data_IF_174474543863
#
_entry.id   IF_174474543863
#
_cell.length_a   1.000
_cell.length_b   1.000
_cell.length_c   1.000
_cell.angle_alpha   90.00
_cell.angle_beta   90.00
_cell.angle_gamma   90.00
#
_symmetry.space_group_name_H-M   'P 1'
#
loop_
_entity.id
_entity.type
_entity.pdbx_description
1 polymer ?
#
# COMPACT_ATOMS: atom_id res chain seq x y z
N UNK A 1 -0.92 15.27 -12.92
CA UNK A 1 -1.45 15.57 -11.69
C UNK A 1 -0.14 16.12 -11.39
N UNK A 2 -0.07 17.49 -10.81
CA UNK A 2 1.03 18.17 -9.71
C UNK A 2 1.02 18.35 -8.37
N UNK A 3 2.08 18.19 -8.29
CA UNK A 3 2.16 18.07 -6.20
C UNK A 3 1.25 18.98 -6.25
N UNK A 4 1.01 20.69 -6.50
CA UNK A 4 0.30 21.26 -5.66
C UNK A 4 -1.11 21.30 -5.93
N UNK A 5 -1.44 20.57 -7.41
CA UNK A 5 -2.34 20.36 -7.56
C UNK A 5 -3.08 19.06 -6.57
N UNK A 6 -2.62 18.31 -6.12
CA UNK A 6 -2.44 17.34 -4.78
C UNK A 6 -2.75 17.64 -3.31
N UNK A 7 -1.98 18.66 -2.62
CA UNK A 7 -2.11 19.30 -1.74
C UNK A 7 -3.14 20.51 -2.11
N UNK A 8 -3.47 21.03 -2.82
CA UNK A 8 -4.95 21.59 -3.19
C UNK A 8 -6.24 20.78 -2.86
N UNK A 9 -6.50 19.59 -3.64
CA UNK A 9 -7.19 18.43 -3.69
C UNK A 9 -7.26 17.76 -2.26
N UNK A 10 -5.72 17.61 -1.30
CA UNK A 10 -6.52 16.97 0.15
C UNK A 10 -6.87 18.24 1.07
N UNK A 11 -6.17 19.59 0.45
CA UNK A 11 -6.62 20.42 2.07
C UNK A 11 -8.16 20.98 1.42
N UNK A 12 -8.64 21.05 0.37
CA UNK A 12 -10.01 21.16 0.16
C UNK A 12 -11.16 20.00 0.50
N UNK A 13 -10.41 18.76 0.84
CA UNK A 13 -10.78 17.65 1.38
C UNK A 13 -10.94 17.49 2.96
N UNK A 14 -9.90 18.37 3.66
CA UNK A 14 -9.68 18.34 4.95
C UNK A 14 -8.79 17.13 5.34
N UNK A 15 -8.52 16.63 4.50
CA UNK A 15 -7.46 15.34 4.44
C UNK A 15 -5.90 16.01 4.99
N UNK A 16 -5.40 16.17 6.30
CA UNK A 16 -3.91 16.14 6.56
C UNK A 16 -3.12 15.01 6.18
N UNK A 17 -2.09 15.60 6.19
CA UNK A 17 -0.92 14.87 5.33
C UNK A 17 0.41 15.80 6.04
N UNK A 18 1.36 14.72 5.59
CA UNK A 18 2.87 15.05 5.96
C UNK A 18 3.70 14.98 4.97
N UNK A 19 4.75 16.04 4.57
CA UNK A 19 6.11 16.18 3.66
C UNK A 19 7.01 15.51 4.11
N UNK A 20 7.05 13.96 3.06
CA UNK A 20 8.69 13.66 3.28
C UNK A 20 9.41 13.62 1.77
N UNK A 21 10.88 13.44 1.76
CA UNK A 21 11.70 13.99 0.99
C UNK A 21 12.23 13.02 0.78
N UNK A 22 12.65 11.92 -0.28
CA UNK A 22 13.80 11.31 -0.75
C UNK A 22 14.69 11.57 -1.86
N UNK A 23 15.78 11.97 -1.39
CA UNK A 23 17.07 12.03 -2.81
C UNK A 23 17.31 11.30 -3.93
N UNK A 24 16.36 9.80 -3.92
CA UNK A 24 16.16 9.20 -5.20
C UNK A 24 14.85 8.39 -5.20
N UNK A 25 14.24 7.52 -6.18
CA UNK A 25 13.31 6.76 -6.16
C UNK A 25 13.54 5.36 -5.36
N UNK A 26 14.84 5.09 -5.68
CA UNK A 26 15.14 3.69 -4.98
C UNK A 26 15.09 4.06 -3.47
N UNK A 27 15.51 5.26 -3.08
CA UNK A 27 15.44 5.16 -1.60
C UNK A 27 14.33 5.36 -0.91
N UNK A 28 13.12 6.00 -1.78
CA UNK A 28 11.73 5.56 -1.73
C UNK A 28 11.45 4.05 -1.57
N UNK A 29 11.77 3.61 -2.93
CA UNK A 29 11.12 2.00 -2.39
C UNK A 29 11.63 0.92 -1.70
N UNK A 30 13.07 1.72 -1.28
CA UNK A 30 13.73 0.98 0.06
C UNK A 30 12.75 1.58 1.27
N UNK A 31 12.07 2.56 1.04
CA UNK A 31 11.60 2.93 2.48
C UNK A 31 10.26 2.04 2.27
N UNK A 32 9.54 1.43 1.66
CA UNK A 32 8.47 0.96 1.39
C UNK A 32 7.99 -0.16 1.22
N UNK A 33 8.72 -1.18 0.55
CA UNK A 33 9.23 -2.18 0.57
C UNK A 33 9.99 -3.27 1.24
N UNK A 34 9.65 -4.27 2.10
CA UNK A 34 10.57 -4.81 2.60
C UNK A 34 11.51 -5.59 2.33
N UNK A 35 11.52 -6.15 0.99
CA UNK A 35 12.59 -6.76 0.05
C UNK A 35 12.51 -5.91 -1.27
N UNK A 36 12.76 -4.53 -1.62
CA UNK A 36 12.70 -3.73 -2.40
C UNK A 36 13.75 -4.50 -3.53
N UNK A 37 13.00 -4.36 -5.02
CA UNK A 37 13.04 -4.62 -5.79
C UNK A 37 13.82 -2.65 -6.95
N UNK A 38 14.97 -2.22 -6.88
CA UNK A 38 15.37 -1.17 -7.66
C UNK A 38 16.34 -1.53 -8.45
N UNK A 39 16.13 -2.30 -9.67
CA UNK A 39 17.16 -2.34 -10.55
C UNK A 39 16.42 -1.53 -11.63
N UNK A 40 15.33 -0.90 -11.81
CA UNK A 40 14.42 0.00 -12.94
C UNK A 40 14.15 1.41 -12.33
N UNK A 41 14.58 1.77 -10.33
CA UNK A 41 14.65 3.03 -10.19
C UNK A 41 15.05 3.87 -10.75
N UNK A 42 14.39 5.12 -10.93
CA UNK A 42 14.62 6.30 -12.01
C UNK A 42 15.42 7.00 -10.46
N UNK A 43 16.69 7.86 -11.69
CA UNK A 43 17.52 8.48 -10.76
C UNK A 43 17.20 10.06 -10.64
N UNK A 44 15.94 10.28 -9.86
CA UNK A 44 15.27 11.07 -9.76
C UNK A 44 14.62 11.52 -8.60
N UNK A 45 14.68 12.50 -7.89
CA UNK A 45 14.02 13.14 -6.25
C UNK A 45 12.72 13.02 -6.01
N UNK A 46 12.12 12.24 -5.15
CA UNK A 46 10.83 12.12 -4.77
C UNK A 46 10.11 13.00 -3.71
N UNK A 47 8.91 13.09 -3.90
CA UNK A 47 8.33 13.89 -2.95
C UNK A 47 7.33 13.16 -2.26
N UNK A 48 7.07 12.88 -1.11
CA UNK A 48 5.84 11.69 -1.32
C UNK A 48 4.77 12.33 0.18
N UNK A 49 3.39 12.66 -0.30
CA UNK A 49 2.23 13.25 0.92
C UNK A 49 1.82 12.48 1.04
N UNK A 50 2.12 11.90 2.57
CA UNK A 50 1.96 10.90 3.54
C UNK A 50 1.00 11.00 4.38
N UNK A 51 -0.45 10.39 4.21
CA UNK A 51 -1.48 10.79 4.67
C UNK A 51 -1.56 9.22 6.32
N UNK A 52 -0.80 10.00 7.13
CA UNK A 52 -0.49 9.26 8.77
C UNK A 52 -2.32 8.24 8.59
N UNK A 53 -1.30 6.92 9.15
CA UNK A 53 -2.61 6.06 9.84
C UNK A 53 -2.79 6.02 10.69
N UNK A 54 -4.11 5.55 11.36
CA UNK A 54 -4.44 5.17 12.86
C UNK A 54 -3.75 4.23 13.43
N UNK A 55 -3.29 2.86 12.33
CA UNK A 55 -2.39 1.90 13.00
C UNK A 55 -0.81 2.23 13.45
N UNK A 56 -0.20 3.40 12.72
CA UNK A 56 0.83 4.13 13.35
C UNK A 56 2.00 3.28 12.75
N UNK A 57 1.15 2.21 11.28
CA UNK A 57 3.33 1.38 11.01
C UNK A 57 2.86 1.31 9.65
N UNK A 58 1.35 1.73 9.13
CA UNK A 58 1.12 1.54 7.68
C UNK A 58 0.71 2.51 7.28
N UNK A 59 1.00 3.86 6.53
CA UNK A 59 0.70 4.82 6.05
C UNK A 59 0.15 4.98 4.73
N UNK A 60 -0.88 5.42 3.96
CA UNK A 60 -1.70 5.85 2.88
C UNK A 60 -0.14 7.15 2.04
N UNK A 61 1.03 6.91 0.78
CA UNK A 61 1.56 7.47 0.33
C UNK A 61 1.25 8.19 -0.68
N UNK A 62 1.15 9.40 -1.55
CA UNK A 62 1.08 9.37 -2.74
C UNK A 62 2.57 9.72 -3.34
N UNK A 63 3.13 8.78 -4.17
CA UNK A 63 4.31 9.54 -4.81
C UNK A 63 4.63 10.47 -5.80
N UNK A 64 5.49 11.50 -5.38
CA UNK A 64 5.60 12.41 -6.79
C UNK A 64 6.80 12.16 -7.35
N UNK A 65 7.49 12.34 -9.11
CA UNK A 65 8.98 12.15 -9.08
C UNK A 65 9.14 13.61 -9.71
N UNK A 66 10.50 13.91 -9.69
CA UNK A 66 10.66 15.14 -10.42
C UNK A 66 10.72 14.77 -11.84
N UNK A 67 10.49 15.09 -12.76
CA UNK A 67 10.21 15.50 -14.39
C UNK A 67 10.41 16.61 -14.60
N UNK A 68 11.48 17.52 -15.59
CA UNK A 68 11.76 19.39 -15.93
C UNK A 68 11.69 19.93 -14.77
N UNK A 69 12.33 19.89 -13.62
CA UNK A 69 11.93 20.72 -12.38
C UNK A 69 10.53 21.16 -12.23
N UNK A 70 9.69 20.11 -12.13
CA UNK A 70 8.35 19.86 -11.29
C UNK A 70 8.35 18.71 -10.80
N UNK A 71 7.28 18.41 -9.69
CA UNK A 71 6.87 16.95 -9.09
C UNK A 71 5.34 16.63 -9.86
N UNK A 72 5.23 15.15 -10.29
CA UNK A 72 4.54 14.87 -10.98
C UNK A 72 4.19 13.72 -10.75
N UNK A 73 2.59 13.36 -10.07
CA UNK A 73 2.06 12.18 -9.23
C UNK A 73 2.45 10.97 -10.27
N UNK A 74 2.76 9.83 -9.71
CA UNK A 74 3.53 8.64 -10.16
C UNK A 74 2.27 7.55 -9.43
N UNK A 75 2.67 6.95 -8.42
CA UNK A 75 1.82 5.63 -7.54
C UNK A 75 1.15 6.37 -6.23
N UNK A 76 0.45 5.50 -6.02
CA UNK A 76 -0.43 5.64 -4.72
C UNK A 76 -0.19 4.44 -3.89
N UNK A 77 0.75 4.39 -2.74
CA UNK A 77 0.85 3.56 -1.87
C UNK A 77 0.10 3.04 -0.49
N UNK A 78 -0.30 1.94 -0.28
CA UNK A 78 -0.93 1.83 1.42
C UNK A 78 -0.04 0.93 1.98
N UNK A 79 0.75 1.08 2.54
CA UNK A 79 1.87 0.20 3.53
C UNK A 79 3.14 -0.62 2.30
N UNK A 80 2.43 -1.43 1.49
CA UNK A 80 3.67 -2.15 1.05
C UNK A 80 2.72 -2.75 -0.70
N UNK A 81 1.43 -2.10 -0.49
CA UNK A 81 0.57 -2.50 -1.37
C UNK A 81 0.24 -0.97 -2.24
N UNK A 82 0.98 -1.21 -3.83
CA UNK A 82 0.87 -0.28 -4.39
C UNK A 82 -0.61 -0.09 -5.19
N UNK A 83 -1.22 0.83 -5.89
CA UNK A 83 -2.59 0.99 -6.46
C UNK A 83 -1.90 1.27 -8.19
N UNK A 84 -2.25 0.60 -8.95
CA UNK A 84 -2.21 0.07 -10.16
C UNK A 84 -3.16 1.70 -10.48
N UNK A 85 -2.79 2.87 -10.64
CA UNK A 85 -3.45 3.96 -11.50
C UNK A 85 -3.13 4.08 -12.73
N UNK A 86 -2.50 3.46 -13.72
CA UNK A 86 -1.70 3.67 -15.01
C UNK A 86 -2.59 3.28 -15.84
N UNK A 87 -3.64 2.96 -16.40
CA UNK A 87 -4.81 2.96 -17.10
C UNK A 87 -6.08 3.72 -16.60
N UNK A 88 -6.65 4.68 -16.04
CA UNK A 88 -7.36 5.51 -16.01
C UNK A 88 -7.49 6.45 -16.75
N UNK A 89 -8.75 6.75 -17.54
CA UNK A 89 -8.87 8.10 -18.67
C UNK A 89 -8.99 9.55 -17.49
N UNK A 90 -7.69 10.01 -17.95
CA UNK A 90 -7.70 11.30 -17.58
C UNK A 90 -9.06 11.79 -16.52
N UNK A 91 -9.73 11.74 -17.02
CA UNK A 91 -11.06 12.43 -16.49
C UNK A 91 -11.63 11.74 -15.54
N UNK A 92 -11.04 10.70 -15.03
CA UNK A 92 -11.41 9.60 -13.82
C UNK A 92 -10.61 9.74 -12.82
N UNK A 93 -9.74 9.92 -13.12
CA UNK A 93 -8.00 10.18 -12.32
C UNK A 93 -8.31 10.61 -10.82
N UNK A 94 -9.15 11.68 -10.87
CA UNK A 94 -8.87 12.60 -9.11
C UNK A 94 -9.73 12.18 -8.77
N UNK A 95 -11.12 11.51 -9.19
CA UNK A 95 -12.57 10.89 -8.35
C UNK A 95 -11.89 9.34 -8.13
N UNK A 96 -11.24 8.62 -8.50
CA UNK A 96 -10.52 7.58 -8.22
C UNK A 96 -9.57 7.63 -7.48
N UNK A 97 -8.73 8.57 -7.62
CA UNK A 97 -7.73 8.67 -6.12
C UNK A 97 -8.31 8.90 -5.04
N UNK A 98 -9.24 10.08 -5.40
CA UNK A 98 -9.82 9.93 -3.90
C UNK A 98 -10.72 8.87 -3.41
N UNK A 99 -11.48 8.66 -4.51
CA UNK A 99 -12.32 7.42 -3.83
C UNK A 99 -11.77 5.99 -2.87
N UNK A 100 -10.81 5.76 -3.67
CA UNK A 100 -9.17 4.89 -2.90
C UNK A 100 -9.16 5.95 -1.24
N UNK A 101 -8.53 6.76 -1.32
CA UNK A 101 -8.56 7.41 -0.18
C UNK A 101 -9.60 7.73 0.66
N UNK A 102 -10.24 8.24 0.28
CA UNK A 102 -11.97 7.48 1.17
C UNK A 102 -12.04 6.44 1.82
N UNK A 103 -11.92 5.42 1.08
CA UNK A 103 -12.05 3.98 1.13
C UNK A 103 -10.95 3.75 2.14
N UNK A 104 -10.02 4.14 2.09
CA UNK A 104 -8.59 3.78 2.77
C UNK A 104 -8.80 4.30 4.71
N UNK A 105 -9.38 5.63 4.54
CA UNK A 105 -9.43 6.55 5.87
C UNK A 105 -10.67 6.32 6.77
N UNK A 106 -11.56 5.76 6.11
CA UNK A 106 -13.40 5.36 6.46
C UNK A 106 -12.99 4.04 7.04
N UNK A 107 -11.58 3.24 6.59
CA UNK A 107 -11.59 1.70 6.93
C UNK A 107 -12.22 0.82 6.17
N UNK A 108 -12.53 1.08 5.49
CA UNK A 108 -13.15 0.26 4.38
C UNK A 108 -12.53 -0.59 3.51
N UNK A 109 -11.44 -0.55 3.78
CA UNK A 109 -9.43 -1.55 2.51
C UNK A 109 -9.17 -1.99 3.45
N UNK A 110 -9.19 -3.37 3.51
CA UNK A 110 -7.98 -4.48 3.97
C UNK A 110 -7.10 -4.55 3.20
N UNK A 111 -6.13 -4.59 3.79
CA UNK A 111 -4.49 -5.15 2.52
C UNK A 111 -4.11 -6.51 3.83
N UNK A 112 -3.81 -7.69 2.46
CA UNK A 112 -2.54 -8.55 2.89
C UNK A 112 -1.60 -8.77 2.50
N UNK A 113 -0.67 -8.62 3.12
CA UNK A 113 1.23 -8.51 2.22
C UNK A 113 1.91 -9.87 2.93
N UNK A 114 2.45 -10.54 1.78
CA UNK A 114 3.02 -12.22 2.30
C UNK A 114 4.42 -11.90 1.52
N UNK A 115 5.17 -12.49 2.90
CA UNK A 115 6.59 -12.59 2.97
C UNK A 115 7.43 -13.54 2.79
N UNK A 116 7.67 -14.14 2.13
CA UNK A 116 9.20 -15.10 2.28
C UNK A 116 10.28 -14.90 3.40
N UNK A 117 10.63 -15.35 4.60
CA UNK A 117 11.63 -14.19 4.85
C UNK A 117 13.06 -15.47 5.35
N UNK A 118 13.03 -16.50 4.93
CA UNK A 118 14.19 -17.35 4.27
C UNK A 118 15.09 -17.11 3.05
N UNK A 119 13.97 -16.64 2.13
CA UNK A 119 14.44 -16.53 0.87
C UNK A 119 14.49 -15.18 0.72
N UNK A 120 13.94 -14.47 1.57
CA UNK A 120 14.33 -12.62 1.35
C UNK A 120 12.98 -12.15 0.30
N UNK A 121 11.90 -12.76 0.18
CA UNK A 121 11.28 -12.24 -1.28
C UNK A 121 9.98 -11.80 -0.45
N UNK A 122 9.29 -11.04 -1.94
CA UNK A 122 7.57 -10.91 -1.48
C UNK A 122 7.33 -11.87 -2.44
N UNK A 123 6.30 -12.39 -1.62
CA UNK A 123 4.92 -13.81 -2.26
C UNK A 123 3.86 -13.17 -3.27
N UNK A 124 3.24 -11.83 -2.96
CA UNK A 124 2.30 -11.43 -3.04
C UNK A 124 1.38 -10.56 -1.99
N UNK A 125 0.53 -9.82 -2.58
CA UNK A 125 -0.74 -9.31 -1.84
C UNK A 125 -1.86 -9.25 -2.22
N UNK A 126 -2.40 -8.91 -1.24
CA UNK A 126 -3.79 -8.67 -1.62
C UNK A 126 -4.78 -7.69 -1.27
N UNK A 127 -5.69 -6.68 -1.88
CA UNK A 127 -6.50 -5.47 -1.45
C UNK A 127 -7.71 -5.97 -1.20
N UNK A 128 -8.52 -6.00 -0.13
CA UNK A 128 -10.03 -6.06 -0.30
C UNK A 128 -11.19 -5.09 0.32
N UNK A 129 -12.40 -4.83 -0.26
CA UNK A 129 -12.80 -3.96 -0.13
C UNK A 129 -14.24 -4.07 0.98
N UNK A 130 -14.03 -4.65 2.27
CA UNK A 130 -14.75 -4.79 2.94
C UNK A 130 -16.16 -4.24 3.17
N UNK A 131 -16.29 -3.15 2.79
CA UNK A 131 -17.82 -2.55 2.08
C UNK A 131 -18.78 -3.32 1.30
N UNK A 132 -18.00 -4.57 0.47
CA UNK A 132 -18.27 -5.48 -0.85
C UNK A 132 -18.81 -6.98 -0.07
N UNK A 133 -19.86 -6.97 -0.53
CA UNK A 133 -19.98 -8.79 -0.83
C UNK A 133 -19.33 -9.09 -1.87
N UNK A 134 -18.88 -8.72 -2.21
CA UNK A 134 -17.96 -9.76 -3.35
C UNK A 134 -17.09 -11.04 -2.60
N UNK A 135 -17.38 -12.67 -3.02
CA UNK A 135 -16.32 -13.56 -2.66
C UNK A 135 -15.45 -13.44 -2.35
N UNK A 136 -14.22 -13.12 -3.47
CA UNK A 136 -13.21 -12.73 -3.67
C UNK A 136 -12.66 -11.63 -3.05
N UNK A 137 -12.89 -10.81 -3.59
CA UNK A 137 -12.75 -8.91 -3.08
C UNK A 137 -13.15 -8.38 -1.87
N UNK A 138 -14.09 -8.63 -1.67
CA UNK A 138 -14.94 -8.26 -0.56
C UNK A 138 -14.88 -8.69 0.75
N UNK A 139 -15.62 -8.42 1.61
CA UNK A 139 -15.17 -8.68 3.27
C UNK A 139 -15.84 -10.43 3.53
N UNK A 140 -16.31 -11.13 2.84
CA UNK A 140 -16.19 -12.02 3.17
C UNK A 140 -14.95 -12.54 2.02
N UNK A 141 -14.01 -12.69 1.16
CA UNK A 141 -12.82 -13.10 0.49
C UNK A 141 -11.80 -12.84 1.58
N UNK A 142 -11.57 -11.51 2.38
CA UNK A 142 -10.93 -11.36 3.26
C UNK A 142 -11.16 -12.44 4.85
N UNK A 143 -11.99 -12.40 5.15
CA UNK A 143 -11.99 -13.25 6.14
C UNK A 143 -11.84 -14.58 6.20
N UNK A 144 -12.21 -14.92 4.84
CA UNK A 144 -11.58 -16.47 4.14
C UNK A 144 -10.07 -16.58 4.39
N UNK A 145 -9.49 -15.18 3.70
CA UNK A 145 -7.98 -15.60 3.42
C UNK A 145 -7.58 -15.50 5.07
N UNK A 146 -8.24 -14.58 6.05
CA UNK A 146 -7.42 -14.26 7.37
C UNK A 146 -7.59 -15.22 7.79
N UNK A 147 -9.15 -16.26 8.02
CA UNK A 147 -9.12 -17.67 8.53
C UNK A 147 -7.89 -19.06 7.99
N UNK A 148 -7.79 -18.78 6.51
CA UNK A 148 -6.65 -19.77 6.29
C UNK A 148 -4.75 -19.63 6.45
N UNK A 149 -4.62 -17.88 6.78
CA UNK A 149 -3.69 -17.81 7.54
C UNK A 149 -3.39 -18.05 9.35
N UNK A 150 -4.88 -17.62 9.89
CA UNK A 150 -5.01 -17.98 11.43
C UNK A 150 -4.61 -19.74 11.30
N UNK A 151 -5.30 -20.91 10.36
CA UNK A 151 -5.46 -21.84 10.70
C UNK A 151 -4.24 -22.78 11.35
N UNK A 152 -4.12 -23.03 12.22
CA UNK A 152 -2.57 -23.65 12.84
C UNK A 152 -1.80 -24.78 11.63
N UNK A 153 -0.97 -24.33 11.78
CA UNK A 153 -0.04 -25.81 10.27
C UNK A 153 0.01 -26.91 11.63
N UNK A 154 -0.03 -28.03 10.97
CA UNK A 154 0.30 -29.70 11.05
C UNK A 154 1.89 -29.76 11.63
N UNK A 155 2.30 -30.70 12.40
CA UNK A 155 3.46 -30.80 12.71
C UNK A 155 4.48 -31.19 11.22
N UNK A 156 3.73 -32.14 10.15
CA UNK A 156 4.45 -31.87 8.92
C UNK A 156 4.84 -30.75 8.37
N UNK A 157 3.97 -29.78 8.02
CA UNK A 157 4.08 -28.17 7.22
C UNK A 157 4.66 -27.68 8.33
N UNK A 158 5.18 -27.62 9.35
CA UNK A 158 6.01 -26.55 10.52
C UNK A 158 7.49 -27.14 10.12
N UNK A 159 7.66 -28.24 9.54
CA UNK A 159 9.05 -28.93 9.29
C UNK A 159 9.52 -28.85 7.89
N UNK A 160 8.66 -28.29 7.00
CA UNK A 160 8.77 -28.53 5.48
C UNK A 160 8.62 -27.50 4.99
N UNK A 161 8.18 -26.05 5.68
CA UNK A 161 7.68 -25.17 4.54
C UNK A 161 8.87 -24.02 5.44
N UNK A 162 9.14 -22.89 4.32
CA UNK A 162 9.72 -21.48 4.54
C UNK A 162 8.99 -20.95 5.66
N UNK A 163 9.40 -19.99 6.35
CA UNK A 163 8.92 -19.11 7.45
C UNK A 163 8.18 -17.90 6.33
N UNK A 164 7.04 -17.93 6.92
CA UNK A 164 6.51 -16.82 5.91
C UNK A 164 5.95 -15.88 6.97
N UNK A 165 6.08 -14.73 6.85
CA UNK A 165 5.65 -13.29 7.38
C UNK A 165 4.50 -12.84 6.81
N UNK A 166 3.58 -12.20 7.82
CA UNK A 166 2.13 -12.19 6.73
C UNK A 166 1.62 -11.01 7.62
N UNK A 167 1.60 -9.50 7.17
CA UNK A 167 0.93 -8.25 7.65
C UNK A 167 0.20 -7.91 7.13
N UNK A 168 -0.98 -7.74 7.69
CA UNK A 168 -2.10 -7.63 7.76
C UNK A 168 -3.25 -6.37 8.30
N UNK A 169 -3.40 -5.23 7.64
CA UNK A 169 -3.53 -4.04 7.69
C UNK A 169 -4.77 -3.49 7.16
N UNK A 170 -5.67 -2.54 7.89
CA UNK A 170 -6.25 -1.21 8.00
C UNK A 170 -5.89 -0.03 8.05
N UNK A 171 -6.82 1.25 7.63
CA UNK A 171 -6.47 2.35 8.96
C UNK A 171 -6.42 2.30 9.91
N UNK A 172 -6.88 2.04 10.49
CA UNK A 172 -7.23 1.46 11.82
C UNK A 172 -6.06 0.91 12.74
N UNK A 173 -6.04 -0.64 11.95
CA UNK A 173 -5.71 -1.76 12.15
C UNK A 173 -4.23 -2.86 11.36
N UNK A 174 -3.10 -2.90 12.54
CA UNK A 174 -2.17 -3.55 11.70
C UNK A 174 -1.82 -4.77 12.73
N UNK A 175 -1.54 -6.39 11.83
CA UNK A 175 -1.33 -7.16 12.62
C UNK A 175 -0.12 -7.75 11.93
N UNK A 176 0.90 -8.44 12.39
CA UNK A 176 1.93 -9.21 12.34
C UNK A 176 1.96 -10.81 12.44
N UNK A 177 1.36 -11.39 11.07
CA UNK A 177 2.01 -12.97 11.91
C UNK A 177 2.96 -13.68 11.16
N UNK A 178 3.78 -14.19 11.94
CA UNK A 178 4.85 -15.12 11.20
C UNK A 178 4.76 -16.74 11.64
N UNK A 179 4.89 -17.54 10.20
CA UNK A 179 4.41 -18.95 10.57
C UNK A 179 5.33 -19.51 9.81
#
# INVERSE_FOLDING_TARGET
>A
MTLNQAKELLEENNIDYIIDEYVSEKKYIEHVYMYPDTENADDCSVIVLVIPCENKVKNLELQFNEEDGEYYFVEIVFGEFCFEMFEHEEEFFVDDLMGIIFQVITDQLAVIVRNDLDKKKWLGDACFYLSENDPIYGEPGFFRELSRIQMPKNIIEQKLTSKKQYEIYTYNTYQQIIR
#
